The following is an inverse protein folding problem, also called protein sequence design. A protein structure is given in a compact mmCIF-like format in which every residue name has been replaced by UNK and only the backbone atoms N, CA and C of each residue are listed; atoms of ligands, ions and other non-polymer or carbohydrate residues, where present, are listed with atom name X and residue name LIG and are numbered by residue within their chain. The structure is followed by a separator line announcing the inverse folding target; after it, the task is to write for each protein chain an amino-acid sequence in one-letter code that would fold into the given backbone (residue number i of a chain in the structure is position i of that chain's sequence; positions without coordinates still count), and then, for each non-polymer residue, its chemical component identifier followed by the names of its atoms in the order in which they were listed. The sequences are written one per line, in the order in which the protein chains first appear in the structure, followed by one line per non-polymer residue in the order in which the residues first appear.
data_IF_798310968990
#
_entry.id   IF_798310968990
#
_cell.length_a   1.000
_cell.length_b   1.000
_cell.length_c   1.000
_cell.angle_alpha   90.00
_cell.angle_beta   90.00
_cell.angle_gamma   90.00
#
_symmetry.space_group_name_H-M   'P 1'
#
loop_
_entity.id
_entity.type
_entity.pdbx_description
1 polymer ?
#
# COMPACT_ATOMS: atom_id res chain seq x y z
N UNK A 1 1.00 -17.81 -11.64
CA UNK A 1 0.57 -16.34 -11.17
C UNK A 1 -0.65 -16.54 -9.86
N UNK A 2 -0.60 -15.69 -9.03
CA UNK A 2 -1.41 -15.87 -7.59
C UNK A 2 -2.96 -15.28 -7.70
N UNK A 3 -3.62 -15.59 -7.18
CA UNK A 3 -4.79 -14.71 -7.09
C UNK A 3 -5.37 -14.27 -6.31
N UNK A 4 -6.00 -13.44 -6.01
CA UNK A 4 -7.40 -13.06 -4.59
C UNK A 4 -8.00 -14.24 -4.27
N UNK A 5 -8.42 -15.24 -5.23
CA UNK A 5 -9.56 -16.54 -4.28
C UNK A 5 -8.48 -17.46 -3.86
N UNK A 6 -7.09 -17.78 -4.85
CA UNK A 6 -6.08 -18.30 -3.81
C UNK A 6 -5.75 -17.73 -2.29
N UNK A 7 -5.47 -16.68 -2.47
CA UNK A 7 -5.13 -16.07 -1.15
C UNK A 7 -6.23 -16.08 -0.05
N UNK A 8 -7.51 -16.39 -0.44
CA UNK A 8 -8.29 -16.28 0.37
C UNK A 8 -8.65 -17.38 1.30
N UNK A 9 -7.99 -18.45 0.10
CA UNK A 9 -7.96 -19.75 0.72
C UNK A 9 -7.15 -20.34 1.45
N UNK A 10 -5.50 -19.74 0.89
CA UNK A 10 -4.85 -19.63 1.51
C UNK A 10 -3.86 -18.60 2.30
N UNK A 11 -4.05 -18.15 3.31
CA UNK A 11 -3.77 -16.28 3.73
C UNK A 11 -2.12 -16.52 4.27
N UNK A 12 -1.60 -18.20 4.34
CA UNK A 12 -0.20 -18.29 4.61
C UNK A 12 0.41 -18.20 3.31
N UNK A 13 0.58 -18.46 2.27
CA UNK A 13 0.96 -18.27 1.11
C UNK A 13 1.67 -16.99 1.06
N UNK A 14 0.94 -15.53 1.13
CA UNK A 14 1.83 -14.48 1.01
C UNK A 14 1.94 -13.91 2.52
N UNK A 15 2.81 -15.13 3.79
CA UNK A 15 3.00 -14.58 4.83
C UNK A 15 4.23 -14.33 4.81
N UNK A 16 5.04 -13.31 6.01
CA UNK A 16 6.37 -13.39 5.98
C UNK A 16 6.92 -12.95 7.25
N UNK A 17 8.22 -13.15 8.08
CA UNK A 17 8.10 -12.54 8.76
C UNK A 17 9.69 -11.43 9.10
N UNK A 18 9.35 -10.53 9.67
CA UNK A 18 10.33 -9.57 9.95
C UNK A 18 10.76 -9.33 10.64
N UNK A 19 12.09 -9.35 11.25
CA UNK A 19 12.85 -8.72 12.41
C UNK A 19 13.45 -7.23 12.67
N UNK A 20 12.65 -6.47 13.15
CA UNK A 20 13.24 -4.89 13.46
C UNK A 20 14.75 -5.30 13.77
N UNK A 21 15.61 -4.62 13.73
CA UNK A 21 16.87 -4.36 14.46
C UNK A 21 17.29 -4.48 15.88
N UNK A 22 16.16 -3.56 17.06
CA UNK A 22 16.00 -3.12 17.88
C UNK A 22 14.58 -3.25 17.94
N UNK A 23 13.62 -3.66 17.61
CA UNK A 23 12.41 -3.87 18.08
C UNK A 23 11.61 -5.16 17.89
N UNK A 24 10.35 -5.73 17.74
CA UNK A 24 9.33 -6.52 17.40
C UNK A 24 9.71 -7.09 16.55
N UNK A 25 9.77 -8.86 16.42
CA UNK A 25 9.61 -9.61 15.35
C UNK A 25 8.26 -8.96 14.56
N UNK A 26 7.72 -9.05 13.12
CA UNK A 26 6.74 -8.28 13.02
C UNK A 26 6.27 -9.62 11.54
N UNK A 27 5.02 -9.95 11.66
CA UNK A 27 4.25 -10.34 10.38
C UNK A 27 3.70 -10.00 9.12
N UNK A 28 3.90 -9.67 8.31
CA UNK A 28 3.11 -9.32 6.97
C UNK A 28 2.42 -10.48 6.62
N UNK A 29 1.40 -10.47 6.32
CA UNK A 29 0.66 -11.71 5.97
C UNK A 29 -1.09 -10.59 5.76
N UNK A 30 -1.73 -11.45 5.01
CA UNK A 30 -3.58 -11.17 4.19
C UNK A 30 -4.14 -10.73 5.56
N UNK A 31 -4.75 -9.31 5.14
CA UNK A 31 -6.33 -9.09 6.75
C UNK A 31 -6.97 -10.00 5.71
N UNK A 32 -7.22 -10.65 7.53
CA UNK A 32 -9.04 -11.66 7.23
C UNK A 32 -9.89 -11.22 7.87
N UNK A 33 -11.53 -12.04 7.87
CA UNK A 33 -12.20 -11.46 8.29
C UNK A 33 -11.99 -11.30 9.89
N UNK A 34 -11.31 -12.23 10.52
CA UNK A 34 -11.21 -12.38 12.20
C UNK A 34 -10.33 -11.81 12.96
N UNK A 35 -9.83 -10.49 12.01
CA UNK A 35 -8.70 -9.23 12.32
C UNK A 35 -9.72 -7.93 12.25
N UNK A 36 -10.85 -7.89 12.48
CA UNK A 36 -11.66 -6.75 12.44
C UNK A 36 -11.73 -6.08 13.48
N UNK A 37 -11.74 -6.92 15.05
CA UNK A 37 -11.42 -5.58 15.98
C UNK A 37 -9.87 -4.97 16.20
N UNK A 38 -8.74 -5.73 15.56
CA UNK A 38 -7.76 -5.35 15.98
C UNK A 38 -7.22 -4.32 15.09
N UNK A 39 -7.87 -4.49 13.85
CA UNK A 39 -8.11 -3.74 13.17
C UNK A 39 -8.79 -2.25 13.25
N UNK A 40 -9.74 -2.45 13.69
CA UNK A 40 -10.13 -1.06 14.65
C UNK A 40 -9.84 -0.75 15.81
N UNK A 41 -9.05 -1.36 16.34
CA UNK A 41 -7.76 -0.94 17.36
C UNK A 41 -6.82 0.02 16.85
N UNK A 42 -6.27 -0.62 15.39
CA UNK A 42 -5.23 0.35 14.71
C UNK A 42 -5.47 1.51 13.80
N UNK A 43 -6.97 1.65 13.68
CA UNK A 43 -7.72 2.78 12.72
C UNK A 43 -8.00 3.53 14.04
N UNK A 44 -8.50 3.53 15.07
CA UNK A 44 -8.68 4.43 16.33
C UNK A 44 -7.50 4.74 16.81
N UNK A 45 -6.14 4.70 17.04
CA UNK A 45 -5.09 4.73 17.25
C UNK A 45 -4.03 5.43 16.28
N UNK A 46 -4.75 5.53 15.06
CA UNK A 46 -4.22 7.03 14.06
C UNK A 46 -4.56 7.67 14.65
N UNK A 47 -2.97 8.68 14.94
CA UNK A 47 -3.44 10.77 15.18
C UNK A 47 -3.93 11.25 14.24
N UNK A 48 -4.76 12.42 14.00
CA UNK A 48 -5.25 12.96 13.06
C UNK A 48 -4.26 13.67 11.86
N UNK A 49 -2.46 13.69 12.23
CA UNK A 49 -1.57 13.44 11.34
C UNK A 49 -2.24 12.48 10.34
N UNK A 50 -1.82 11.40 10.81
CA UNK A 50 -2.05 9.75 9.95
C UNK A 50 -3.06 9.49 9.54
N UNK A 51 -4.43 10.18 9.94
CA UNK A 51 -5.95 10.16 9.43
C UNK A 51 -6.02 10.84 8.07
N UNK A 52 -5.42 12.74 8.08
CA UNK A 52 -5.08 13.29 7.26
C UNK A 52 -4.18 13.06 5.95
N UNK A 53 -3.29 11.94 6.30
CA UNK A 53 -2.60 11.23 5.08
C UNK A 53 -3.51 10.02 4.25
N UNK A 54 -4.39 9.40 5.02
CA UNK A 54 -4.98 7.86 4.69
C UNK A 54 -6.31 8.40 3.80
N UNK A 55 -6.68 6.82 3.10
CA UNK A 55 -7.83 7.20 2.56
C UNK A 55 -8.75 6.61 2.86
N UNK A 56 -8.72 5.93 4.57
CA UNK A 56 -10.38 5.13 4.69
C UNK A 56 -11.24 6.19 5.48
N UNK A 57 -12.81 5.69 4.83
CA UNK A 57 -13.95 6.15 5.32
C UNK A 57 -14.29 6.78 6.69
N UNK A 58 -13.51 5.64 7.45
CA UNK A 58 -13.91 5.34 8.38
C UNK A 58 -12.73 5.06 9.93
N UNK A 59 -12.61 5.18 11.15
CA UNK A 59 -11.75 4.65 12.33
C UNK A 59 -12.38 3.37 13.28
N UNK A 60 -13.44 3.40 12.88
CA UNK A 60 -14.43 2.36 14.04
C UNK A 60 -14.37 1.05 13.63
N UNK A 61 -15.35 0.20 14.37
CA UNK A 61 -15.29 -1.31 13.93
C UNK A 61 -16.11 -1.62 12.51
N UNK A 62 -17.11 -0.70 11.99
CA UNK A 62 -17.88 -0.95 11.42
C UNK A 62 -17.01 -0.49 9.80
N UNK A 63 -16.12 0.67 9.98
CA UNK A 63 -15.11 0.63 9.32
C UNK A 63 -13.91 -0.78 8.93
N UNK A 64 -13.49 -0.98 9.98
CA UNK A 64 -12.91 -2.15 9.96
C UNK A 64 -13.23 -3.60 9.63
N UNK A 65 -14.61 -3.96 9.60
CA UNK A 65 -15.06 -4.87 9.42
C UNK A 65 -15.02 -5.09 7.10
N UNK A 66 -16.04 -3.64 7.41
CA UNK A 66 -15.78 -3.56 5.51
C UNK A 66 -14.45 -3.38 4.57
N UNK A 67 -13.03 -2.88 5.51
CA UNK A 67 -11.90 -3.24 5.01
C UNK A 67 -11.40 -4.90 5.01
N UNK A 68 -11.76 -5.56 6.02
CA UNK A 68 -11.80 -7.07 6.45
C UNK A 68 -12.26 -7.88 5.36
N UNK A 69 -13.62 -7.16 4.76
CA UNK A 69 -14.52 -7.83 3.79
C UNK A 69 -14.16 -7.78 1.79
N UNK A 70 -12.79 -6.84 1.70
CA UNK A 70 -12.86 -6.14 0.55
C UNK A 70 -12.09 -7.17 -0.52
N UNK A 71 -11.60 -8.44 0.18
CA UNK A 71 -10.88 -9.16 -0.96
C UNK A 71 -11.90 -10.16 -1.56
N UNK A 72 -12.90 -10.13 -0.65
CA UNK A 72 -14.51 -10.59 -1.67
C UNK A 72 -14.84 -9.86 -2.63
N UNK A 73 -14.88 -8.76 -2.20
CA UNK A 73 -15.90 -8.05 -2.95
C UNK A 73 -15.10 -6.69 -3.99
N UNK A 74 -13.91 -6.37 -3.97
CA UNK A 74 -13.66 -5.24 -4.82
C UNK A 74 -12.41 -5.21 -5.28
N UNK A 75 -11.86 -6.80 -5.80
CA UNK A 75 -10.40 -6.86 -5.98
C UNK A 75 -9.49 -6.38 -5.49
N UNK A 76 -9.71 -6.11 -4.22
CA UNK A 76 -8.32 -5.66 -3.49
C UNK A 76 -7.34 -6.78 -2.44
N UNK A 77 -6.12 -6.63 -2.17
CA UNK A 77 -5.47 -6.94 -1.55
C UNK A 77 -4.99 -5.99 -0.16
N UNK A 78 -5.27 -6.54 0.87
CA UNK A 78 -4.93 -5.54 1.98
C UNK A 78 -3.79 -6.51 2.47
N UNK A 79 -2.90 -6.45 3.35
CA UNK A 79 -1.32 -7.00 4.07
C UNK A 79 -1.25 -6.11 5.07
N UNK A 80 -1.83 -6.77 6.49
CA UNK A 80 -1.56 -6.53 7.87
C UNK A 80 0.05 -6.31 8.16
N UNK A 81 0.50 -5.94 8.57
CA UNK A 81 1.31 -5.53 9.66
C UNK A 81 1.36 -5.74 11.19
N UNK A 82 1.77 -7.28 11.30
CA UNK A 82 1.63 -7.54 12.99
C UNK A 82 2.63 -7.68 13.80
N UNK A 83 2.40 -6.94 14.97
CA UNK A 83 3.21 -7.68 16.24
C UNK A 83 3.06 -8.91 16.73
N UNK A 84 4.03 -9.61 16.28
CA UNK A 84 4.24 -11.18 16.59
C UNK A 84 3.68 -11.54 17.97
N UNK A 85 4.20 -10.36 18.92
CA UNK A 85 3.96 -10.62 20.34
C UNK A 85 2.70 -10.59 20.78
N UNK A 86 2.38 -9.41 20.61
CA UNK A 86 1.41 -8.35 20.83
C UNK A 86 -0.35 -8.89 20.08
N UNK A 87 -0.01 -9.69 19.13
CA UNK A 87 -0.55 -9.71 17.91
C UNK A 87 -1.54 -8.80 17.30
N UNK A 88 -1.30 -7.45 18.27
CA UNK A 88 -1.49 -6.26 17.13
C UNK A 88 -1.21 -6.17 15.85
N UNK A 89 -2.51 -5.13 15.42
CA UNK A 89 -2.00 -4.15 13.90
C UNK A 89 -1.20 -3.19 14.26
N UNK A 90 0.08 -3.45 13.15
CA UNK A 90 1.31 -1.87 13.51
C UNK A 90 1.00 -1.09 12.16
N UNK A 91 0.99 -1.89 11.12
CA UNK A 91 0.26 -1.13 9.51
C UNK A 91 -0.21 -1.93 8.35
N UNK A 92 -1.15 -0.78 7.83
CA UNK A 92 -1.74 -1.65 7.05
C UNK A 92 -1.12 -1.26 4.97
N UNK A 93 -0.94 -2.41 4.50
CA UNK A 93 -0.77 -2.19 3.12
C UNK A 93 -1.68 -2.76 2.29
N UNK A 94 -2.45 -1.80 1.75
CA UNK A 94 -3.47 -1.42 0.58
C UNK A 94 -2.88 -2.19 -0.85
N UNK A 95 -3.81 -3.07 -1.39
CA UNK A 95 -3.25 -3.25 -2.80
C UNK A 95 -4.66 -3.59 -3.89
N UNK A 96 -4.56 -2.37 -4.81
CA UNK A 96 -5.69 -3.16 -5.74
C UNK A 96 -5.20 -3.08 -7.22
N UNK A 97 -5.85 -4.46 -7.77
CA UNK A 97 -5.72 -4.44 -8.96
C UNK A 97 -6.62 -3.97 -10.08
N UNK A 98 -7.54 -3.17 -9.86
CA UNK A 98 -8.34 -2.12 -10.58
C UNK A 98 -7.70 -0.66 -10.50
N UNK A 99 -8.00 -0.21 -11.59
CA UNK A 99 -7.61 1.20 -11.84
C UNK A 99 -8.82 1.98 -11.85
N UNK A 100 -8.23 3.21 -11.80
CA UNK A 100 -10.08 4.25 -11.57
C UNK A 100 -9.97 5.26 -12.94
N UNK A 101 -10.40 5.58 -13.15
CA UNK A 101 -10.73 6.60 -14.47
C UNK A 101 -9.78 8.11 -14.51
N UNK A 102 -9.99 7.98 -13.51
CA UNK A 102 -9.09 9.66 -12.36
C UNK A 102 -7.82 9.39 -13.06
N UNK A 103 -7.15 8.06 -11.81
CA UNK A 103 -5.65 7.94 -12.12
C UNK A 103 -5.25 7.65 -13.45
N UNK A 104 -6.14 7.00 -14.43
CA UNK A 104 -5.71 6.75 -15.63
C UNK A 104 -5.64 7.76 -16.53
N UNK A 105 -6.11 8.24 -16.37
CA UNK A 105 -6.75 10.07 -16.87
C UNK A 105 -5.27 11.21 -16.84
N UNK A 106 -5.24 11.26 -15.44
CA UNK A 106 -3.91 11.48 -15.08
C UNK A 106 -2.36 11.52 -15.48
N UNK A 107 -2.28 10.15 -15.26
CA UNK A 107 -0.93 8.97 -15.79
C UNK A 107 -0.91 9.41 -17.66
N UNK A 108 -1.88 9.40 -18.30
CA UNK A 108 -2.24 9.49 -19.92
C UNK A 108 -1.58 10.35 -20.24
N UNK A 109 -2.32 12.03 -19.61
CA UNK A 109 -1.82 13.19 -19.60
C UNK A 109 -0.23 13.27 -19.37
N UNK A 110 0.04 12.50 -18.56
CA UNK A 110 2.04 12.63 -18.01
C UNK A 110 2.58 11.46 -19.09
N UNK A 111 1.84 11.37 -20.15
CA UNK A 111 2.62 10.30 -21.09
C UNK A 111 2.49 8.76 -20.33
N UNK A 112 2.10 8.70 -19.78
CA UNK A 112 2.04 6.84 -19.46
C UNK A 112 0.80 6.36 -19.31
N UNK A 113 0.40 5.30 -19.71
CA UNK A 113 -0.17 4.19 -20.58
C UNK A 113 -0.09 3.33 -19.26
N UNK A 114 -1.37 3.60 -18.52
CA UNK A 114 -1.48 2.40 -17.32
C UNK A 114 -2.94 1.42 -17.96
N UNK A 115 -2.37 0.14 -17.50
CA UNK A 115 -2.98 -1.32 -17.88
C UNK A 115 -3.91 -2.16 -16.91
N UNK A 116 -4.42 -2.75 -16.37
CA UNK A 116 -5.59 -3.66 -15.32
C UNK A 116 -4.45 -4.72 -15.38
N UNK A 117 -3.65 -5.10 -16.49
CA UNK A 117 -2.72 -6.62 -16.56
C UNK A 117 -1.32 -6.44 -15.73
N UNK A 118 -0.87 -5.06 -15.99
CA UNK A 118 0.45 -4.93 -15.28
C UNK A 118 0.50 -3.74 -14.11
N UNK A 119 -0.37 -2.85 -14.09
CA UNK A 119 -0.35 -2.07 -12.89
C UNK A 119 -1.30 -2.59 -11.67
N UNK A 120 -0.69 -2.06 -10.81
CA UNK A 120 -1.85 -1.82 -9.40
C UNK A 120 -1.58 -0.49 -8.43
N UNK A 121 -2.68 -0.25 -7.74
CA UNK A 121 -2.54 0.86 -6.81
C UNK A 121 -2.15 0.33 -5.46
N UNK A 122 -1.17 1.23 -4.76
CA UNK A 122 -1.00 1.30 -3.10
C UNK A 122 -0.94 2.23 -3.06
N UNK A 123 -1.43 2.06 -1.62
CA UNK A 123 -1.21 2.54 -0.30
C UNK A 123 -0.98 2.17 0.99
N UNK A 124 -0.13 2.65 1.67
CA UNK A 124 0.86 2.34 2.78
C UNK A 124 0.19 3.05 4.29
N UNK A 125 -0.05 2.62 5.60
CA UNK A 125 -0.75 3.17 6.24
C UNK A 125 0.11 2.33 8.24
N UNK A 126 0.88 3.16 8.51
CA UNK A 126 1.66 2.96 9.59
C UNK A 126 1.05 3.01 11.02
N UNK A 127 0.66 2.48 12.11
CA UNK A 127 0.41 3.20 13.26
C UNK A 127 2.35 4.04 13.71
N UNK A 128 1.52 5.15 14.22
CA UNK A 128 2.42 6.83 14.39
C UNK A 128 3.61 6.11 15.49
N UNK A 129 3.23 5.41 16.86
CA UNK A 129 4.80 4.17 17.20
C UNK A 129 5.83 3.28 16.50
N UNK A 130 5.20 2.86 14.64
CA UNK A 130 6.30 2.70 13.99
C UNK A 130 6.69 2.92 13.05
N UNK A 131 6.23 4.51 12.83
CA UNK A 131 6.44 5.09 11.24
C UNK A 131 8.00 5.87 12.10
N UNK A 132 9.14 5.70 11.03
CA UNK A 132 10.49 6.36 11.04
C UNK A 132 11.03 5.46 11.50
N UNK A 133 10.94 4.06 11.80
CA UNK A 133 11.45 2.87 12.45
C UNK A 133 12.01 2.09 11.01
N UNK A 134 11.61 2.69 9.77
CA UNK A 134 12.27 1.86 8.78
C UNK A 134 11.35 0.74 8.66
N UNK A 135 10.38 0.23 9.54
CA UNK A 135 9.40 -0.80 8.96
C UNK A 135 8.75 -1.17 7.49
N UNK A 136 8.22 0.25 7.16
CA UNK A 136 7.78 0.23 5.95
C UNK A 136 8.98 -0.16 5.00
N UNK A 137 9.97 0.23 4.63
CA UNK A 137 11.22 -0.10 4.16
C UNK A 137 11.60 -1.35 3.87
N UNK A 138 11.90 -2.05 5.14
CA UNK A 138 11.59 -3.57 5.41
C UNK A 138 10.93 -4.67 4.89
N UNK A 139 9.63 -4.27 5.01
CA UNK A 139 7.73 -4.84 4.55
C UNK A 139 8.03 -4.23 3.36
N UNK A 140 8.77 -3.80 2.00
CA UNK A 140 8.09 -2.90 0.74
C UNK A 140 8.61 -3.86 0.36
N UNK A 141 10.58 -4.57 -0.14
CA UNK A 141 10.39 -6.30 -1.08
C UNK A 141 9.38 -6.93 -0.80
N UNK A 142 9.09 -7.61 0.18
CA UNK A 142 8.20 -8.23 0.20
C UNK A 142 6.42 -8.35 -0.12
N UNK A 143 6.26 -6.83 -0.16
CA UNK A 143 4.94 -6.42 -0.61
C UNK A 143 5.50 -6.34 -2.68
N UNK A 144 6.92 -6.45 -2.57
CA UNK A 144 6.64 -6.08 -4.59
C UNK A 144 6.89 -7.63 -4.98
N UNK A 145 7.51 -8.63 -3.62
CA UNK A 145 6.99 -10.17 -3.93
C UNK A 145 5.91 -10.88 -4.83
N UNK A 146 5.11 -10.14 -3.63
CA UNK A 146 3.47 -9.89 -3.61
C UNK A 146 3.22 -9.81 -5.52
N UNK A 147 3.00 -8.27 -5.24
CA UNK A 147 2.87 -7.48 -6.21
C UNK A 147 3.17 -8.39 -7.46
N UNK A 148 4.32 -9.22 -7.98
CA UNK A 148 4.99 -9.86 -8.84
C UNK A 148 4.39 -11.26 -8.99
N UNK A 149 4.19 -12.01 -7.63
CA UNK A 149 3.00 -13.15 -7.63
C UNK A 149 1.92 -13.22 -8.58
N UNK A 150 1.10 -11.70 -8.05
CA UNK A 150 0.06 -11.14 -8.62
C UNK A 150 -0.36 -11.03 -10.31
N UNK A 151 0.93 -11.04 -10.75
CA UNK A 151 1.59 -11.30 -12.13
C UNK A 151 1.44 -9.10 -12.82
N UNK A 152 1.87 -8.33 -11.75
CA UNK A 152 1.52 -7.10 -11.55
C UNK A 152 2.90 -6.42 -11.99
N UNK A 153 3.71 -5.77 -12.76
CA UNK A 153 4.80 -5.55 -12.92
C UNK A 153 4.72 -3.77 -12.69
N UNK A 154 4.17 -3.17 -12.25
CA UNK A 154 3.99 -1.56 -11.90
C UNK A 154 3.35 -1.05 -10.74
N UNK A 155 3.60 -0.45 -9.99
CA UNK A 155 2.69 0.38 -9.06
C UNK A 155 2.41 1.58 -8.75
N UNK A 156 1.19 2.12 -8.89
CA UNK A 156 1.21 3.10 -8.86
C UNK A 156 0.94 3.79 -7.29
N UNK A 157 0.50 5.29 -6.76
CA UNK A 157 0.24 5.57 -5.32
C UNK A 157 -1.26 4.95 -5.68
N UNK A 158 -2.06 4.84 -4.90
CA UNK A 158 -3.59 5.16 -4.38
C UNK A 158 -4.07 6.33 -4.37
N UNK A 159 -4.69 7.32 -5.19
CA UNK A 159 -5.14 8.58 -5.04
C UNK A 159 -3.55 9.38 -5.01
N UNK A 160 -2.58 9.16 -5.56
CA UNK A 160 -1.48 9.91 -5.51
C UNK A 160 -0.84 10.49 -3.88
N UNK A 161 0.14 10.75 -3.47
CA UNK A 161 0.90 11.53 -2.54
C UNK A 161 0.32 12.99 -2.13
N UNK A 162 0.25 13.24 -0.95
CA UNK A 162 -0.06 14.57 0.04
C UNK A 162 1.69 15.68 -0.47
N UNK A 163 1.50 16.64 -1.48
CA UNK A 163 3.07 17.31 -1.63
C UNK A 163 3.37 17.36 -0.09
N UNK A 164 2.82 17.93 0.77
CA UNK A 164 3.24 18.13 2.05
C UNK A 164 3.64 16.99 2.48
N UNK A 165 3.67 15.48 2.30
CA UNK A 165 3.58 14.66 3.08
C UNK A 165 5.22 14.03 2.61
N UNK A 166 6.24 14.77 3.42
CA UNK A 166 7.64 14.87 2.86
C UNK A 166 7.89 13.64 3.57
N UNK A 167 7.22 12.65 4.17
CA UNK A 167 7.65 11.43 4.98
C UNK A 167 7.76 10.53 4.04
N UNK A 168 5.96 10.41 3.70
CA UNK A 168 6.06 9.51 2.26
C UNK A 168 6.47 9.27 1.17
N UNK A 169 7.18 10.56 0.68
CA UNK A 169 7.22 11.30 -0.54
C UNK A 169 9.18 10.48 -0.51
N UNK A 170 9.70 10.65 0.55
CA UNK A 170 10.71 10.36 0.95
C UNK A 170 10.86 8.78 1.04
N UNK A 171 9.70 7.85 1.43
CA UNK A 171 9.42 6.61 1.36
C UNK A 171 9.59 6.57 0.22
N UNK A 172 8.66 6.34 -0.36
CA UNK A 172 8.72 6.00 -2.13
C UNK A 172 9.81 6.33 -2.78
N UNK A 173 10.56 7.46 -3.12
CA UNK A 173 11.79 7.57 -3.45
C UNK A 173 13.09 6.88 -2.75
N UNK A 174 12.83 6.33 -1.80
CA UNK A 174 14.12 5.08 -1.32
C UNK A 174 13.48 3.98 -1.82
N UNK A 175 12.42 3.77 -2.56
CA UNK A 175 12.11 2.63 -2.79
C UNK A 175 11.96 2.44 -4.26
N UNK A 176 12.01 3.23 -5.01
CA UNK A 176 12.52 2.99 -6.20
C UNK A 176 11.39 3.67 -7.12
N UNK A 177 10.53 4.75 -6.66
CA UNK A 177 9.41 5.78 -7.52
C UNK A 177 9.82 6.52 -7.78
N UNK A 178 9.59 6.88 -9.00
CA UNK A 178 9.59 8.38 -9.97
C UNK A 178 8.95 9.00 -9.65
N UNK A 179 8.58 10.58 -9.97
CA UNK A 179 8.01 11.05 -9.81
C UNK A 179 7.18 11.18 -11.32
N UNK A 180 5.72 11.34 -11.45
CA UNK A 180 4.92 11.08 -12.41
C UNK A 180 4.68 13.07 -12.94
N UNK A 181 4.05 13.34 -12.01
CA UNK A 181 3.45 14.91 -11.65
C UNK A 181 2.36 14.92 -10.72
N UNK A 182 2.53 16.71 -10.59
CA UNK A 182 1.84 17.09 -9.83
C UNK A 182 0.60 17.43 -9.89
N UNK A 183 -0.95 17.19 -9.30
CA UNK A 183 -2.19 17.53 -9.51
C UNK A 183 -2.73 18.02 -7.97
N UNK A 184 -4.21 18.52 -8.51
CA UNK A 184 -4.68 18.92 -7.51
C UNK A 184 -6.35 18.22 -7.52
N UNK A 185 -6.16 17.39 -6.41
CA UNK A 185 -7.43 16.28 -5.68
C UNK A 185 -8.42 17.80 -5.85
N UNK A 186 -9.70 16.69 -5.85
CA UNK A 186 -11.12 16.87 -5.77
C UNK A 186 -11.54 18.17 -4.72
N UNK A 187 -10.74 17.63 -3.38
CA UNK A 187 -10.90 18.24 -2.17
C UNK A 187 -9.55 19.69 -2.15
N UNK A 188 -8.92 19.93 -3.71
CA UNK A 188 -8.40 21.35 -3.52
C UNK A 188 -6.82 20.73 -3.29
N UNK A 189 -6.04 19.96 -2.44
CA UNK A 189 -5.13 19.20 -2.06
C UNK A 189 -4.42 19.16 -3.08
N UNK A 190 -3.23 19.76 -3.38
CA UNK A 190 -1.68 19.51 -3.73
C UNK A 190 -1.61 18.22 -3.71
N UNK A 191 -1.36 17.41 -4.64
CA UNK A 191 -0.68 16.26 -4.36
C UNK A 191 0.53 15.66 -5.46
N UNK A 192 1.23 14.45 -5.67
CA UNK A 192 2.36 14.01 -6.59
C UNK A 192 1.67 12.60 -6.85
N UNK A 193 1.67 12.49 -8.60
CA UNK A 193 1.35 10.60 -8.75
C UNK A 193 2.94 10.38 -9.14
N UNK A 194 2.77 9.06 -8.32
CA UNK A 194 4.08 8.48 -8.61
C UNK A 194 4.69 7.13 -8.95
N UNK A 195 5.11 6.48 -9.49
CA UNK A 195 5.22 5.11 -10.06
C UNK A 195 6.27 4.44 -9.67
N UNK A 196 6.53 2.79 -9.48
CA UNK A 196 7.34 2.33 -9.34
C UNK A 196 7.53 0.94 -10.91
N UNK A 197 8.27 0.47 -10.98
CA UNK A 197 8.49 -0.06 -12.19
C UNK A 197 9.29 -1.43 -11.71
N UNK A 198 8.48 -2.57 -11.84
CA UNK A 198 9.48 -3.78 -10.65
C UNK A 198 10.28 -4.50 -11.65
N UNK A 199 10.10 -4.25 -13.63
CA UNK A 199 11.44 -5.00 -14.03
C UNK A 199 12.28 -3.82 -14.59
N UNK A 200 12.41 -2.81 -14.39
CA UNK A 200 13.86 -2.11 -14.35
C UNK A 200 14.52 -2.20 -13.36
N UNK A 201 15.58 -2.86 -13.99
CA UNK A 201 17.21 -3.20 -12.70
C UNK A 201 17.47 -1.24 -12.48
N UNK A 202 17.42 -1.35 -11.16
CA UNK A 202 17.80 -0.27 -10.34
C UNK A 202 19.38 0.24 -11.13
N UNK A 203 19.28 1.62 -11.36
CA UNK A 203 20.52 1.74 -12.22
C UNK A 203 20.76 2.23 -13.75
N UNK A 204 19.34 0.97 -14.48
CA UNK A 204 19.44 1.90 -16.14
C UNK A 204 18.88 3.35 -15.95
N UNK A 205 19.22 4.92 -16.89
CA UNK A 205 18.27 5.48 -17.27
C UNK A 205 17.41 5.11 -18.12
N UNK A 206 16.55 5.45 -17.50
CA UNK A 206 14.99 5.48 -18.77
C UNK A 206 15.07 6.39 -19.58
N UNK A 207 16.29 5.69 -21.03
CA UNK A 207 15.81 6.68 -22.11
C UNK A 207 14.14 7.34 -22.36
N UNK A 208 14.01 8.14 -22.48
CA UNK A 208 13.01 9.14 -22.70
C UNK A 208 12.17 8.99 -23.74
N UNK A 209 11.27 8.31 -24.63
CA UNK A 209 10.94 8.07 -25.66
C UNK A 209 10.76 9.29 -27.17
#
# INVERSE_FOLDING_TARGET
MLTLGEIAEAPEVPTYRLSLRDGPEVVLRPLVHADAEELAGFLRGLSDESRRFSTFDGYDLAAARELCDAIARYDKLRLVLEDAASRTIVGLFELSLALVDEDVARYRAAGVQLTETSDCRFGPTLADAFQGRRLGTLAFPLLTDVVRKLGRTRIILWGGVLADNARAIRFYEKNGFRHIGPFTGPDGLRSLDMMLDLESRPGQPVTPP
#
